data_IF_479959404679
#
_entry.id   IF_479959404679
#
_cell.length_a   1.000
_cell.length_b   1.000
_cell.length_c   1.000
_cell.angle_alpha   90.00
_cell.angle_beta   90.00
_cell.angle_gamma   90.00
#
_symmetry.space_group_name_H-M   'P 1'
#
loop_
_entity.id
_entity.type
_entity.pdbx_description
1 polymer ?
#
# COMPACT_ATOMS: atom_id res chain seq x y z
N UNK A 1 5.03 -0.46 13.29
CA UNK A 1 4.68 -1.65 12.57
C UNK A 1 4.87 -2.88 13.26
N UNK A 2 5.59 -3.00 14.31
CA UNK A 2 5.29 -4.70 14.79
C UNK A 2 4.10 -4.37 15.40
N UNK A 3 3.20 -3.84 16.21
CA UNK A 3 1.60 -4.17 16.70
C UNK A 3 0.62 -4.11 15.75
N UNK A 4 0.78 -3.55 14.12
CA UNK A 4 0.37 -3.33 12.73
C UNK A 4 0.24 -5.24 12.50
N UNK A 5 1.46 -5.29 12.90
CA UNK A 5 1.42 -6.91 12.01
C UNK A 5 1.68 -7.59 13.04
N UNK A 6 1.38 -7.36 13.83
CA UNK A 6 0.62 -8.27 15.31
C UNK A 6 -0.47 -8.19 15.21
N UNK A 7 -1.37 -7.37 15.17
CA UNK A 7 -2.83 -7.36 14.92
C UNK A 7 -3.12 -8.30 14.00
N UNK A 8 -2.54 -7.92 12.46
CA UNK A 8 -2.85 -8.48 11.45
C UNK A 8 -2.29 -9.82 11.16
N UNK A 9 -1.73 -10.51 11.91
CA UNK A 9 -0.79 -11.59 11.34
C UNK A 9 0.16 -11.64 10.53
N UNK A 10 0.54 -10.89 9.24
CA UNK A 10 0.96 -10.17 8.67
C UNK A 10 2.09 -9.22 8.13
N UNK A 11 3.41 -9.74 7.21
CA UNK A 11 4.04 -9.35 7.55
C UNK A 11 3.89 -7.76 6.66
N UNK A 12 4.39 -6.72 7.22
CA UNK A 12 3.66 -5.15 6.88
C UNK A 12 3.88 -5.25 5.19
N UNK A 13 5.11 -5.95 4.64
CA UNK A 13 5.99 -5.37 3.24
C UNK A 13 4.44 -5.94 2.26
N UNK A 14 3.55 -6.87 2.71
CA UNK A 14 2.66 -7.54 1.93
C UNK A 14 1.71 -7.03 1.93
N UNK A 15 1.25 -7.00 3.64
CA UNK A 15 -0.38 -6.05 3.75
C UNK A 15 -0.20 -4.35 3.08
N UNK A 16 1.08 -3.58 3.19
CA UNK A 16 0.84 -2.51 2.80
C UNK A 16 0.54 -2.00 1.23
N UNK A 17 1.00 -2.98 0.29
CA UNK A 17 1.17 -2.77 -1.00
C UNK A 17 -0.25 -3.48 -1.70
N UNK A 18 -1.06 -4.35 -1.07
CA UNK A 18 -2.57 -4.68 -0.89
C UNK A 18 -3.54 -4.15 -0.30
N UNK A 19 -3.80 -3.66 0.93
CA UNK A 19 -4.43 -2.22 1.38
C UNK A 19 -4.28 -1.17 0.18
N UNK A 20 -3.38 -0.57 0.09
CA UNK A 20 -3.35 0.87 -0.86
C UNK A 20 -3.47 0.96 -2.12
N UNK A 21 -3.63 -1.00 -2.81
CA UNK A 21 -3.94 -0.40 -4.31
C UNK A 21 -6.06 -1.59 -3.55
N UNK A 22 -5.96 -1.75 -2.71
CA UNK A 22 -7.49 -2.22 -2.61
C UNK A 22 -8.48 -0.38 -2.09
N UNK A 23 -7.71 0.18 -1.32
CA UNK A 23 -8.42 1.06 -0.70
C UNK A 23 -8.05 2.49 -0.66
N UNK A 24 -6.63 2.55 -1.40
CA UNK A 24 -6.02 3.94 -1.67
C UNK A 24 -5.18 4.41 -0.31
N UNK A 25 -4.27 5.22 -0.35
CA UNK A 25 -3.46 5.47 1.02
C UNK A 25 -3.85 5.79 1.61
N UNK A 26 -4.68 6.85 1.87
CA UNK A 26 -5.69 7.54 2.91
C UNK A 26 -6.61 6.76 3.87
N UNK A 27 -7.72 5.81 2.84
CA UNK A 27 -8.12 4.97 3.62
C UNK A 27 -7.51 3.51 4.21
N UNK A 28 -6.22 3.48 3.69
CA UNK A 28 -5.45 2.15 4.14
C UNK A 28 -4.98 2.69 5.75
N UNK A 29 -4.22 4.12 5.55
CA UNK A 29 -3.79 5.05 7.03
C UNK A 29 -5.25 4.66 8.15
N UNK A 30 -6.01 5.39 7.66
CA UNK A 30 -7.19 5.43 8.51
C UNK A 30 -7.87 3.71 9.38
N UNK A 31 -7.86 2.83 7.93
CA UNK A 31 -7.87 1.53 8.59
C UNK A 31 -6.80 0.88 9.61
N UNK A 32 -5.58 1.60 9.16
CA UNK A 32 -4.21 1.15 10.06
C UNK A 32 -4.45 1.47 11.86
N UNK A 33 -5.38 3.16 11.91
CA UNK A 33 -5.12 3.79 12.41
C UNK A 33 -3.82 4.71 12.59
N UNK A 34 -3.40 5.17 11.83
CA UNK A 34 -2.04 5.75 11.91
C UNK A 34 -2.17 6.80 10.62
N UNK A 35 -1.01 7.48 10.94
CA UNK A 35 -0.79 8.91 9.77
C UNK A 35 -0.80 8.46 8.32
N UNK A 36 -1.28 9.59 7.21
CA UNK A 36 -0.33 8.88 6.05
C UNK A 36 0.83 9.55 6.03
N UNK A 37 1.20 10.48 6.90
CA UNK A 37 2.86 10.14 6.60
C UNK A 37 3.66 9.02 7.15
N UNK A 38 2.91 8.30 8.00
CA UNK A 38 3.57 6.93 8.62
C UNK A 38 3.36 5.95 7.71
N UNK A 39 2.44 5.95 7.17
CA UNK A 39 2.41 4.89 5.73
C UNK A 39 2.86 5.09 4.85
N UNK A 40 2.81 6.32 4.30
CA UNK A 40 4.17 7.07 3.41
C UNK A 40 6.19 6.23 4.01
N UNK A 41 5.87 6.79 4.80
CA UNK A 41 7.42 6.59 5.36
C UNK A 41 7.63 4.89 5.77
N UNK A 42 6.48 3.96 5.79
CA UNK A 42 7.08 2.39 6.21
C UNK A 42 6.98 1.68 4.22
N UNK A 43 6.26 2.83 3.58
CA UNK A 43 6.61 2.28 2.04
C UNK A 43 8.02 2.53 1.69
N UNK A 44 8.19 4.10 2.15
CA UNK A 44 9.54 4.39 1.54
C UNK A 44 10.67 3.63 2.63
N UNK A 45 10.68 3.70 3.85
CA UNK A 45 11.52 2.28 4.29
C UNK A 45 11.70 0.79 4.19
N UNK A 46 10.49 0.28 3.61
CA UNK A 46 10.68 -1.00 2.38
C UNK A 46 11.35 -0.80 1.17
N UNK A 47 11.30 -0.02 0.21
CA UNK A 47 11.47 0.33 -0.53
C UNK A 47 10.50 -0.17 -1.30
N UNK A 48 8.88 0.16 -1.31
CA UNK A 48 7.91 -0.25 -1.80
C UNK A 48 7.56 1.00 -2.81
N UNK A 49 7.32 1.06 -3.88
CA UNK A 49 7.05 2.21 -4.65
C UNK A 49 5.33 2.03 -5.29
N UNK A 50 4.97 3.21 -5.02
CA UNK A 50 3.58 3.37 -5.42
C UNK A 50 3.39 4.64 -6.78
N UNK A 51 2.79 3.88 -7.85
CA UNK A 51 2.91 4.63 -9.08
C UNK A 51 0.76 4.41 -9.04
N UNK A 52 0.35 5.88 -8.96
CA UNK A 52 -1.25 5.84 -10.21
C UNK A 52 -1.57 6.59 -10.84
N UNK A 53 -2.07 5.38 -11.60
CA UNK A 53 -2.09 5.58 -13.39
C UNK A 53 -3.81 5.79 -13.30
N UNK A 54 -4.32 7.39 -14.34
CA UNK A 54 -5.72 7.12 -14.31
C UNK A 54 -5.68 6.16 -15.52
N UNK A 55 -7.22 5.08 -15.86
CA UNK A 55 -7.60 4.17 -16.59
C UNK A 55 -8.81 4.78 -17.21
N UNK A 56 -9.04 4.80 -18.50
CA UNK A 56 -10.03 4.91 -18.98
C UNK A 56 -11.18 4.64 -18.72
N UNK A 57 -12.96 4.19 -18.63
CA UNK A 57 -13.62 2.99 -18.27
C UNK A 57 -13.31 2.33 -19.92
N UNK A 58 -13.73 0.79 -19.46
CA UNK A 58 -12.98 -0.30 -20.86
C UNK A 58 -11.20 -0.51 -20.85
N UNK A 59 -10.83 0.34 -20.04
CA UNK A 59 -9.33 0.48 -20.50
C UNK A 59 -8.49 -0.87 -19.33
N UNK A 60 -7.19 -1.20 -19.43
CA UNK A 60 -6.72 -2.16 -18.61
C UNK A 60 -5.47 -2.02 -18.42
N UNK A 61 -4.88 -1.70 -17.56
CA UNK A 61 -3.49 -1.58 -16.89
C UNK A 61 -2.86 -2.79 -16.74
N UNK A 62 -1.84 -3.33 -17.29
CA UNK A 62 -0.81 -4.63 -16.76
C UNK A 62 0.28 -4.02 -15.91
N UNK A 63 0.67 -4.65 -15.19
CA UNK A 63 2.10 -4.24 -14.79
C UNK A 63 2.88 -5.52 -14.59
N UNK A 64 4.22 -4.91 -15.42
CA UNK A 64 5.13 -5.95 -15.75
C UNK A 64 6.29 -5.36 -15.02
N UNK A 65 7.15 -6.43 -14.26
CA UNK A 65 8.44 -6.73 -13.71
C UNK A 65 9.73 -5.96 -14.73
N UNK A 66 10.18 -5.37 -14.36
CA UNK A 66 11.48 -5.45 -15.37
C UNK A 66 12.38 -6.55 -14.25
N UNK A 67 13.11 -7.34 -15.05
CA UNK A 67 13.65 -8.06 -14.85
C UNK A 67 15.44 -8.51 -13.97
#
# INVERSE_FOLDING_TARGET
MLKVEEEYKRPLERLLPELVNEIGLSAAARQLGVSNATVGYWLLKMNIQIQRVAVSPGETLEIKRQQ
#
